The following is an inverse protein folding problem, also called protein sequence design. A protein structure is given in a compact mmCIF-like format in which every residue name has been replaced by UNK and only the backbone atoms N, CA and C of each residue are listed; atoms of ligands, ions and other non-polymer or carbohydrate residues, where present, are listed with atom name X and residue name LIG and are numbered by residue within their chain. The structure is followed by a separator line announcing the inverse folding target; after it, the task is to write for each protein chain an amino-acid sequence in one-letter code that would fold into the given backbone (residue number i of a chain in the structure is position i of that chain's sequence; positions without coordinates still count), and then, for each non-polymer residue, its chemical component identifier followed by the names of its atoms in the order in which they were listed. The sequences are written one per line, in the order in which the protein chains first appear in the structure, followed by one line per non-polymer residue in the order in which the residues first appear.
data_IF_370028359103
#
_entry.id   IF_370028359103
#
_cell.length_a   1.000
_cell.length_b   1.000
_cell.length_c   1.000
_cell.angle_alpha   90.00
_cell.angle_beta   90.00
_cell.angle_gamma   90.00
#
_symmetry.space_group_name_H-M   'P 1'
#
loop_
_entity.id
_entity.type
_entity.pdbx_description
1 polymer ?
#
# COMPACT_ATOMS: atom_id res chain seq x y z
N UNK A 1 3.00 23.11 29.70
CA UNK A 1 3.44 23.63 28.54
C UNK A 1 3.23 22.32 27.60
N UNK A 2 2.02 22.25 26.67
CA UNK A 2 2.03 21.05 25.84
C UNK A 2 2.61 21.32 24.34
N UNK A 3 3.60 21.22 24.45
CA UNK A 3 4.64 20.80 23.28
C UNK A 3 4.11 19.91 22.27
N UNK A 4 3.36 19.95 21.03
CA UNK A 4 2.45 19.43 19.79
C UNK A 4 3.81 19.36 19.39
N UNK A 5 3.64 17.93 19.02
CA UNK A 5 4.85 17.32 18.42
C UNK A 5 3.89 17.42 16.83
N UNK A 6 5.49 17.50 15.96
CA UNK A 6 4.87 17.94 14.49
C UNK A 6 3.95 16.45 13.56
N UNK A 7 3.14 16.71 13.11
CA UNK A 7 2.37 15.97 12.71
C UNK A 7 3.26 14.23 12.10
N UNK A 8 4.22 14.86 10.96
CA UNK A 8 4.97 13.41 10.85
C UNK A 8 5.82 12.64 11.60
N UNK A 9 6.23 13.29 12.92
CA UNK A 9 6.56 12.75 13.73
C UNK A 9 5.62 11.73 15.28
N UNK A 10 4.59 12.50 14.53
CA UNK A 10 3.20 11.04 15.23
C UNK A 10 3.15 10.39 14.58
N UNK A 11 2.81 10.31 13.11
CA UNK A 11 2.80 9.69 12.36
C UNK A 11 3.79 7.98 12.11
N UNK A 12 5.47 8.73 12.67
CA UNK A 12 6.28 7.48 12.36
C UNK A 12 6.14 7.07 13.82
N UNK A 13 5.56 7.80 14.32
CA UNK A 13 5.26 6.84 16.05
C UNK A 13 4.68 6.03 15.99
N UNK A 14 3.59 6.10 15.38
CA UNK A 14 1.97 5.26 15.35
C UNK A 14 2.93 4.22 14.39
N UNK A 15 3.49 4.11 13.06
CA UNK A 15 4.46 3.50 11.77
C UNK A 15 4.73 2.56 12.77
N UNK A 16 5.70 2.48 13.50
CA UNK A 16 7.12 2.12 14.42
C UNK A 16 6.11 0.76 15.29
N UNK A 17 5.12 1.38 15.82
CA UNK A 17 4.20 0.55 17.03
C UNK A 17 3.59 -0.47 16.20
N UNK A 18 3.07 0.14 15.12
CA UNK A 18 2.25 -0.68 14.37
C UNK A 18 2.71 -1.34 12.81
N UNK A 19 3.90 -1.36 12.92
CA UNK A 19 5.03 -1.63 11.30
C UNK A 19 4.67 -3.21 11.11
N UNK A 20 5.13 -4.01 12.23
CA UNK A 20 5.12 -5.48 12.21
C UNK A 20 3.49 -5.94 11.46
N UNK A 21 2.38 -5.56 12.53
CA UNK A 21 0.71 -5.76 11.97
C UNK A 21 0.85 -5.36 10.83
N UNK A 22 1.21 -4.18 10.26
CA UNK A 22 1.18 -3.59 8.96
C UNK A 22 1.59 -4.19 7.74
N UNK A 23 2.79 -4.83 8.34
CA UNK A 23 3.73 -5.85 7.32
C UNK A 23 2.91 -7.31 6.94
N UNK A 24 2.39 -7.68 8.24
CA UNK A 24 1.72 -9.03 8.00
C UNK A 24 0.30 -8.43 7.15
N UNK A 25 -0.41 -7.62 7.65
CA UNK A 25 -1.66 -7.07 6.67
C UNK A 25 -1.70 -7.08 4.65
N UNK A 26 0.10 -6.54 4.83
CA UNK A 26 0.44 -6.63 3.49
C UNK A 26 0.64 -7.03 2.90
N UNK A 27 0.91 -8.18 3.55
CA UNK A 27 1.58 -9.79 3.16
C UNK A 27 0.25 -10.54 2.92
N UNK A 28 -0.72 -10.06 3.51
CA UNK A 28 -2.20 -11.14 3.52
C UNK A 28 -2.79 -10.36 2.05
N UNK A 29 -2.50 -9.08 2.02
CA UNK A 29 -3.41 -8.45 0.67
C UNK A 29 -2.75 -8.69 -0.89
N UNK A 30 -1.10 -8.94 -0.68
CA UNK A 30 -0.55 -9.31 -1.63
C UNK A 30 -0.64 -10.75 -2.42
N UNK A 31 -1.19 -11.67 -1.09
CA UNK A 31 -1.14 -13.12 -1.42
C UNK A 31 -2.63 -12.70 -2.00
N UNK A 32 -3.71 -12.62 -1.29
CA UNK A 32 -5.12 -12.67 -1.51
C UNK A 32 -5.24 -11.56 -3.15
N UNK A 33 -4.17 -10.57 -3.77
CA UNK A 33 -4.23 -10.47 -5.11
C UNK A 33 -3.49 -11.04 -5.90
N UNK A 34 -2.67 -11.72 -5.56
CA UNK A 34 -1.64 -12.65 -6.26
C UNK A 34 -3.14 -13.97 -6.44
N UNK A 35 -3.81 -14.41 -5.91
CA UNK A 35 -4.77 -15.30 -5.31
C UNK A 35 -5.93 -14.72 -6.99
N UNK A 36 -6.37 -13.48 -6.77
CA UNK A 36 -7.28 -13.19 -7.62
C UNK A 36 -6.98 -12.79 -9.36
N UNK A 37 -5.61 -12.36 -9.10
CA UNK A 37 -4.99 -12.21 -10.19
C UNK A 37 -5.16 -14.03 -11.25
N UNK A 38 -5.00 -15.01 -10.54
CA UNK A 38 -4.51 -16.32 -11.05
C UNK A 38 -5.85 -17.05 -11.31
N UNK A 39 -7.04 -16.62 -10.34
CA UNK A 39 -8.15 -16.63 -10.59
C UNK A 39 -9.49 -16.23 -11.76
N UNK A 40 -8.35 -14.75 -12.22
CA UNK A 40 -9.08 -13.73 -13.20
C UNK A 40 -10.44 -13.26 -12.10
N UNK A 41 -10.29 -12.97 -11.35
CA UNK A 41 -11.06 -12.26 -10.28
C UNK A 41 -11.08 -10.90 -10.88
N UNK A 42 -11.39 -10.34 -11.64
CA UNK A 42 -11.03 -8.52 -11.50
C UNK A 42 -12.63 -8.13 -10.86
N UNK A 43 -11.95 -6.69 -10.36
CA UNK A 43 -11.01 -5.70 -10.47
C UNK A 43 -10.18 -6.38 -8.94
N UNK A 44 -10.78 -7.78 -8.45
CA UNK A 44 -10.20 -7.55 -6.90
C UNK A 44 -8.37 -7.61 -7.14
N UNK A 45 -7.60 -7.89 -8.10
CA UNK A 45 -6.11 -7.60 -8.02
C UNK A 45 -5.99 -6.04 -7.57
N UNK A 46 -6.35 -5.33 -8.02
CA UNK A 46 -6.26 -3.86 -8.42
C UNK A 46 -6.69 -3.02 -6.42
N UNK A 47 -7.48 -3.43 -6.23
CA UNK A 47 -8.41 -3.06 -5.15
C UNK A 47 -7.70 -3.76 -4.31
N UNK A 48 -7.21 -5.06 -3.90
CA UNK A 48 -5.97 -5.40 -3.14
C UNK A 48 -4.36 -4.66 -2.85
N UNK A 49 -4.04 -5.12 -3.96
CA UNK A 49 -2.79 -4.32 -4.32
C UNK A 49 -2.88 -3.27 -4.36
N UNK A 50 -3.34 -2.17 -4.44
CA UNK A 50 -3.28 -0.30 -3.95
C UNK A 50 -3.30 -0.33 -2.24
N UNK A 51 -4.05 -1.08 -1.03
CA UNK A 51 -3.37 -0.69 -0.33
C UNK A 51 -2.27 -1.40 0.14
N UNK A 52 -1.88 -2.79 -0.64
CA UNK A 52 -0.93 -3.55 -0.11
C UNK A 52 0.16 -2.60 -0.33
N UNK A 53 0.79 -1.70 -1.53
CA UNK A 53 1.48 -0.37 -2.30
C UNK A 53 1.64 0.55 -0.94
N UNK A 54 0.74 0.95 -0.96
CA UNK A 54 0.22 1.82 0.04
C UNK A 54 1.38 1.88 1.59
N UNK A 55 0.95 0.58 2.38
CA UNK A 55 1.74 0.37 3.44
C UNK A 55 3.30 0.02 2.93
N UNK A 56 3.35 -0.76 2.10
CA UNK A 56 5.15 -0.91 1.70
C UNK A 56 5.60 0.41 1.32
N UNK A 57 4.94 1.44 1.02
CA UNK A 57 5.96 2.67 0.93
C UNK A 57 6.38 3.52 2.01
N UNK A 58 4.69 3.35 3.32
CA UNK A 58 5.28 3.82 4.32
C UNK A 58 5.82 3.30 5.20
N UNK A 59 6.23 1.51 5.02
CA UNK A 59 7.32 1.47 6.11
C UNK A 59 8.80 1.74 5.06
N UNK A 60 8.80 1.80 3.56
CA UNK A 60 9.93 2.13 3.45
C UNK A 60 10.50 3.41 3.43
N UNK A 61 9.73 4.58 3.44
CA UNK A 61 9.55 5.79 4.03
C UNK A 61 10.21 6.27 5.40
N UNK A 62 9.77 5.00 6.51
CA UNK A 62 10.01 4.71 7.97
C UNK A 62 11.64 4.12 8.01
N UNK A 63 12.41 3.38 7.22
CA UNK A 63 13.33 2.71 7.13
C UNK A 63 14.70 3.75 6.00
N UNK A 64 13.96 4.35 5.28
CA UNK A 64 15.17 5.13 4.28
C UNK A 64 14.89 4.24 2.97
N UNK A 65 14.19 3.75 2.52
CA UNK A 65 14.52 2.01 1.81
C UNK A 65 14.02 2.53 0.20
N UNK A 66 14.79 3.40 -0.52
CA UNK A 66 14.81 4.18 -1.52
C UNK A 66 13.26 3.15 -2.84
N UNK A 67 14.63 1.94 -3.19
CA UNK A 67 14.32 1.22 -4.00
C UNK A 67 12.76 0.63 -4.02
N UNK A 68 12.59 -0.09 -2.40
CA UNK A 68 11.22 -0.50 -1.86
C UNK A 68 9.88 0.61 -2.25
N UNK A 69 10.67 1.78 -2.12
CA UNK A 69 9.17 3.09 -1.76
C UNK A 69 8.82 3.20 -3.43
N UNK A 70 9.60 3.62 -4.11
CA UNK A 70 10.04 3.63 -5.60
C UNK A 70 8.86 2.93 -6.38
N UNK A 71 9.24 1.65 -6.10
CA UNK A 71 8.64 0.72 -7.41
C UNK A 71 6.94 0.39 -6.30
N UNK A 72 6.71 0.51 -5.33
CA UNK A 72 5.41 0.72 -4.15
C UNK A 72 4.31 1.79 -5.35
N UNK A 73 5.39 3.25 -5.39
CA UNK A 73 4.75 4.51 -5.99
C UNK A 73 4.47 3.73 -7.11
N UNK A 74 5.36 3.13 -8.13
CA UNK A 74 5.02 3.29 -9.61
C UNK A 74 3.96 1.92 -9.99
N UNK A 75 3.67 0.72 -8.58
CA UNK A 75 2.57 -0.13 -8.20
C UNK A 75 0.95 0.39 -8.54
N UNK A 76 1.34 1.62 -7.19
CA UNK A 76 0.33 2.20 -6.74
C UNK A 76 -0.42 3.13 -8.11
N UNK A 77 0.24 3.86 -8.57
CA UNK A 77 -0.18 4.59 -9.69
C UNK A 77 -0.62 3.39 -10.89
N UNK A 78 0.12 2.40 -11.37
CA UNK A 78 -0.60 1.71 -12.19
C UNK A 78 -1.95 1.11 -11.74
N UNK A 79 -2.17 0.62 -10.42
CA UNK A 79 -3.77 0.17 -10.12
C UNK A 79 -4.89 0.95 -10.27
N UNK A 80 -4.39 2.74 -9.71
CA UNK A 80 -5.05 3.65 -9.57
C UNK A 80 -5.59 4.06 -11.15
N UNK A 81 -4.56 3.58 -11.92
CA UNK A 81 -4.70 3.49 -13.13
C UNK A 81 -5.77 2.94 -13.80
N UNK A 82 -5.26 1.23 -13.90
CA UNK A 82 -6.41 0.14 -13.75
C UNK A 82 -8.08 0.59 -13.52
N UNK A 83 -7.97 0.82 -11.77
CA UNK A 83 -9.31 0.94 -11.08
C UNK A 83 -10.16 1.59 -11.79
N UNK A 84 -8.93 3.31 -11.94
CA UNK A 84 -10.34 3.97 -12.85
C UNK A 84 -10.94 3.38 -14.33
N UNK A 85 -9.56 3.05 -14.94
CA UNK A 85 -10.14 2.57 -16.49
C UNK A 85 -11.08 1.75 -16.38
N UNK A 86 -11.20 0.61 -15.58
CA UNK A 86 -12.16 -0.63 -15.04
C UNK A 86 -13.44 0.37 -14.87
N UNK A 87 -13.20 1.33 -13.82
CA UNK A 87 -14.82 1.63 -13.72
C UNK A 87 -15.42 2.84 -14.67
N UNK A 88 -14.94 3.29 -15.50
CA UNK A 88 -14.79 4.09 -16.90
C UNK A 88 -15.56 3.36 -17.88
N UNK A 89 -14.68 2.74 -18.31
CA UNK A 89 -14.95 1.65 -19.60
C UNK A 89 -15.15 0.26 -19.41
N UNK A 90 -15.21 -0.23 -18.22
CA UNK A 90 -15.40 -1.75 -17.88
C UNK A 90 -14.47 -2.62 -18.11
N UNK A 91 -14.21 -3.77 -18.13
CA UNK A 91 -13.03 -4.52 -18.32
C UNK A 91 -13.11 -4.80 -19.36
#
# INVERSE_FOLDING_TARGET
MIVRRPLSARLEAWLMRHEQHLKWLALCLGVASTVAIVQNWHPWPMVLGLPFCLIWILCAWLHGERQLKYINILFSALYLYGLTRYALIGA
#
